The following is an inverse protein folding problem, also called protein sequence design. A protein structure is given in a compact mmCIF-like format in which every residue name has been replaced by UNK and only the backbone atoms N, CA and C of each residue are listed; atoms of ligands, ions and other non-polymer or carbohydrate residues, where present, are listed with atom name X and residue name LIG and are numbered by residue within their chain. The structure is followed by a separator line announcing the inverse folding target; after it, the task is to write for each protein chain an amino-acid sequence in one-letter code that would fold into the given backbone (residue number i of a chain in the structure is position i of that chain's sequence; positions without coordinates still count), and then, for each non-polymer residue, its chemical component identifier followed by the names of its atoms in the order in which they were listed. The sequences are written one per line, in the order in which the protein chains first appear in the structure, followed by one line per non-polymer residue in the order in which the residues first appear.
data_IF_737682176833
#
_entry.id   IF_737682176833
#
_cell.length_a   1.000
_cell.length_b   1.000
_cell.length_c   1.000
_cell.angle_alpha   90.00
_cell.angle_beta   90.00
_cell.angle_gamma   90.00
#
_symmetry.space_group_name_H-M   'P 1'
#
loop_
_entity.id
_entity.type
_entity.pdbx_description
1 polymer ?
#
# COMPACT_ATOMS: atom_id res chain seq x y z
N UNK A 1 17.92 14.29 -9.92
CA UNK A 1 16.68 13.12 -10.08
C UNK A 1 16.75 12.28 -11.50
N UNK A 2 16.75 13.22 -12.50
CA UNK A 2 17.42 12.45 -13.52
C UNK A 2 18.05 11.13 -13.62
N UNK A 3 19.20 11.53 -12.80
CA UNK A 3 20.54 10.58 -12.72
C UNK A 3 19.91 9.83 -11.28
N UNK A 4 19.45 9.68 -10.35
CA UNK A 4 18.52 9.17 -9.38
C UNK A 4 17.83 7.69 -10.43
N UNK A 5 16.76 8.23 -11.22
CA UNK A 5 16.30 7.38 -11.96
C UNK A 5 16.84 6.74 -12.84
N UNK A 6 17.53 6.62 -13.23
CA UNK A 6 18.69 6.00 -14.47
C UNK A 6 18.95 5.64 -13.97
N UNK A 7 19.69 5.09 -12.29
CA UNK A 7 20.39 4.64 -11.82
C UNK A 7 19.33 3.60 -11.53
N UNK A 8 18.17 3.46 -10.84
CA UNK A 8 17.29 2.89 -10.30
C UNK A 8 16.66 1.98 -11.16
N UNK A 9 16.48 2.71 -12.53
CA UNK A 9 16.25 1.43 -13.55
C UNK A 9 17.30 0.84 -14.17
N UNK A 10 18.44 0.78 -14.04
CA UNK A 10 19.66 0.23 -14.13
C UNK A 10 20.15 -0.81 -13.33
N UNK A 11 19.81 -0.63 -11.87
CA UNK A 11 19.68 -1.11 -10.97
C UNK A 11 18.54 -2.13 -10.85
N UNK A 12 17.31 -2.05 -11.38
CA UNK A 12 15.96 -3.27 -11.79
C UNK A 12 16.47 -3.84 -13.09
N UNK A 13 16.99 -3.34 -14.08
CA UNK A 13 17.07 -4.24 -15.48
C UNK A 13 18.33 -5.10 -14.94
N UNK A 14 19.18 -4.90 -13.97
CA UNK A 14 20.37 -6.07 -13.50
C UNK A 14 19.85 -6.73 -12.88
N UNK A 15 19.03 -6.36 -12.18
CA UNK A 15 18.32 -7.57 -11.36
C UNK A 15 16.78 -7.88 -11.14
N UNK A 16 16.53 -7.80 -12.43
CA UNK A 16 15.35 -8.58 -12.84
C UNK A 16 14.91 -9.57 -11.96
N UNK A 17 15.47 -10.32 -11.03
CA UNK A 17 15.02 -11.13 -10.35
C UNK A 17 14.10 -11.11 -9.07
N UNK A 18 14.34 -9.49 -9.10
CA UNK A 18 13.01 -8.79 -7.76
C UNK A 18 12.27 -8.56 -8.40
N UNK A 19 11.65 -8.67 -9.66
CA UNK A 19 10.07 -9.17 -9.76
C UNK A 19 9.65 -10.06 -9.79
N UNK A 20 10.06 -11.62 -9.55
CA UNK A 20 9.79 -12.58 -9.12
C UNK A 20 8.80 -12.87 -7.80
N UNK A 21 9.36 -12.16 -7.07
CA UNK A 21 8.27 -12.51 -5.58
C UNK A 21 7.50 -11.07 -6.07
N UNK A 22 7.56 -10.26 -6.74
CA UNK A 22 6.25 -9.48 -7.07
C UNK A 22 4.86 -10.39 -7.85
N UNK A 23 5.83 -10.62 -8.64
CA UNK A 23 4.94 -11.72 -9.90
C UNK A 23 3.94 -12.71 -8.96
N UNK A 24 5.00 -13.65 -8.18
CA UNK A 24 4.45 -14.72 -7.50
C UNK A 24 3.41 -14.05 -6.20
N UNK A 25 3.37 -12.99 -5.59
CA UNK A 25 2.74 -11.98 -4.49
C UNK A 25 1.40 -11.85 -5.79
N UNK A 26 1.52 -11.32 -6.59
CA UNK A 26 0.23 -10.52 -7.32
C UNK A 26 -0.50 -11.95 -8.26
N UNK A 27 0.29 -12.78 -8.20
CA UNK A 27 -0.75 -14.28 -8.56
C UNK A 27 -2.05 -15.07 -7.57
N UNK A 28 -0.65 -14.96 -5.95
CA UNK A 28 -1.24 -15.45 -5.06
C UNK A 28 -2.43 -14.56 -4.28
N UNK A 29 -2.19 -13.13 -4.27
CA UNK A 29 -3.42 -12.20 -4.17
C UNK A 29 -4.97 -12.23 -5.33
N UNK A 30 -4.41 -12.58 -6.98
CA UNK A 30 -5.47 -13.12 -7.20
C UNK A 30 -6.36 -13.94 -6.90
N UNK A 31 -5.15 -15.25 -6.90
CA UNK A 31 -5.46 -16.27 -6.55
C UNK A 31 -6.57 -16.32 -5.07
N UNK A 32 -6.11 -15.38 -4.14
CA UNK A 32 -6.66 -15.01 -2.98
C UNK A 32 -8.51 -14.55 -2.99
N UNK A 33 -7.99 -13.95 -4.44
CA UNK A 33 -9.20 -12.93 -4.81
C UNK A 33 -10.40 -13.48 -5.37
N UNK A 34 -10.20 -14.76 -6.37
CA UNK A 34 -10.93 -15.13 -6.51
C UNK A 34 -11.44 -16.56 -5.50
N UNK A 35 -10.70 -17.40 -4.54
CA UNK A 35 -11.14 -17.79 -3.32
C UNK A 35 -12.36 -17.23 -2.54
N UNK A 36 -11.83 -16.32 -2.07
CA UNK A 36 -12.65 -15.08 -1.28
C UNK A 36 -14.15 -14.51 -1.59
N UNK A 37 -14.52 -14.30 -3.40
CA UNK A 37 -15.02 -14.30 -3.88
C UNK A 37 -16.40 -15.44 -3.25
N UNK A 38 -16.03 -16.65 -3.32
CA UNK A 38 -17.12 -17.73 -3.32
C UNK A 38 -17.19 -18.00 -1.81
N UNK A 39 -15.90 -17.96 -0.60
CA UNK A 39 -15.81 -18.89 0.16
C UNK A 39 -16.44 -17.19 1.56
N UNK A 40 -16.16 -16.55 1.62
CA UNK A 40 -16.22 -14.98 2.34
C UNK A 40 -17.81 -15.11 2.12
N UNK A 41 -18.68 -15.60 2.95
CA UNK A 41 -20.12 -15.13 3.36
C UNK A 41 -20.42 -15.01 4.54
N UNK A 42 -19.48 -14.52 5.42
CA UNK A 42 -20.16 -14.07 6.70
C UNK A 42 -18.90 -13.47 7.72
N UNK A 43 -18.79 -11.76 8.42
CA UNK A 43 -18.01 -10.91 9.29
C UNK A 43 -16.85 -11.90 9.47
N UNK A 44 -16.74 -13.14 10.26
CA UNK A 44 -15.78 -13.83 10.54
C UNK A 44 -14.83 -14.37 9.63
N UNK A 45 -15.48 -14.77 8.68
CA UNK A 45 -14.65 -15.16 7.12
C UNK A 45 -13.86 -14.19 6.83
N UNK A 46 -14.75 -12.70 7.05
CA UNK A 46 -14.34 -11.44 6.48
C UNK A 46 -12.80 -11.09 7.02
N UNK A 47 -13.06 -11.34 8.30
CA UNK A 47 -11.85 -11.06 9.44
C UNK A 47 -10.65 -11.76 9.37
N UNK A 48 -11.02 -13.25 9.18
CA UNK A 48 -9.46 -14.24 9.34
C UNK A 48 -9.14 -13.75 8.04
N UNK A 49 -9.69 -13.68 6.46
CA UNK A 49 -9.32 -13.68 5.16
C UNK A 49 -8.58 -12.14 5.09
N UNK A 50 -9.16 -11.30 5.77
CA UNK A 50 -8.28 -9.69 6.13
C UNK A 50 -7.09 -9.86 6.97
N UNK A 51 -7.07 -10.33 7.63
CA UNK A 51 -5.65 -10.74 8.85
C UNK A 51 -5.07 -11.91 7.85
N UNK A 52 -5.14 -12.91 7.05
CA UNK A 52 -4.28 -13.58 6.09
C UNK A 52 -3.62 -12.60 4.81
N UNK A 53 -4.59 -11.91 4.38
CA UNK A 53 -3.75 -10.92 3.34
C UNK A 53 -2.66 -10.02 3.99
N UNK A 54 -3.07 -9.19 5.31
CA UNK A 54 -2.19 -8.69 6.28
C UNK A 54 -1.11 -9.50 6.39
N UNK A 55 -0.99 -10.63 6.99
CA UNK A 55 0.32 -11.44 6.73
C UNK A 55 1.14 -11.95 5.75
N UNK A 56 0.51 -11.80 4.93
CA UNK A 56 0.74 -12.68 3.35
C UNK A 56 1.66 -11.08 2.76
N UNK A 57 1.17 -9.96 3.07
CA UNK A 57 2.16 -8.74 2.50
C UNK A 57 2.83 -8.21 3.72
N UNK A 58 3.21 -8.58 5.20
CA UNK A 58 4.18 -8.65 5.70
C UNK A 58 5.34 -9.54 5.45
N UNK A 59 4.75 -10.57 4.84
CA UNK A 59 5.85 -11.78 4.64
C UNK A 59 6.54 -10.78 3.18
N UNK A 60 6.13 -10.63 2.44
CA UNK A 60 5.81 -10.03 1.27
C UNK A 60 7.11 -8.98 1.31
N UNK A 61 6.78 -7.92 1.74
CA UNK A 61 7.56 -6.55 2.17
C UNK A 61 8.66 -6.71 2.93
N UNK A 62 8.45 -7.50 3.82
CA UNK A 62 9.64 -7.60 4.47
C UNK A 62 10.67 -8.54 3.63
N UNK A 63 10.49 -9.68 3.19
CA UNK A 63 11.62 -10.33 2.27
C UNK A 63 11.65 -9.41 0.65
N UNK A 64 10.87 -8.86 0.09
CA UNK A 64 11.00 -8.03 -1.35
C UNK A 64 12.02 -6.63 -0.81
N UNK A 65 11.56 -6.19 0.36
CA UNK A 65 12.55 -4.92 0.75
C UNK A 65 14.34 -5.37 1.20
N UNK A 66 14.23 -6.14 1.88
CA UNK A 66 15.70 -6.94 2.11
C UNK A 66 16.52 -7.19 0.66
N UNK A 67 15.25 -7.55 -0.03
CA UNK A 67 16.27 -7.81 -1.43
C UNK A 67 16.80 -6.86 -2.45
N UNK A 68 15.54 -5.59 -2.02
CA UNK A 68 16.03 -4.28 -2.95
C UNK A 68 17.49 -3.99 -2.25
N UNK A 69 17.60 -3.81 -0.76
CA UNK A 69 18.88 -3.42 -0.37
C UNK A 69 19.99 -4.26 -0.80
N UNK A 70 19.61 -5.40 -0.78
CA UNK A 70 21.07 -6.65 -1.64
C UNK A 70 21.29 -6.00 -2.67
N UNK A 71 20.17 -5.89 -3.71
CA UNK A 71 20.42 -5.31 -4.99
C UNK A 71 20.92 -3.99 -5.12
N UNK A 72 20.68 -2.92 -4.30
CA UNK A 72 21.69 -1.93 -4.43
C UNK A 72 22.87 -2.07 -3.57
N UNK A 73 22.92 -2.73 -2.60
CA UNK A 73 24.86 -3.08 -2.35
C UNK A 73 25.25 -3.56 -3.29
N UNK A 74 24.95 -4.60 -3.83
CA UNK A 74 25.17 -5.53 -5.16
C UNK A 74 25.29 -4.53 -6.66
N UNK A 75 25.02 -3.54 -6.64
CA UNK A 75 25.17 -2.56 -7.33
C UNK A 75 26.32 -1.99 -7.43
N UNK A 76 26.65 -1.84 -6.23
CA UNK A 76 28.09 -0.99 -5.94
C UNK A 76 29.81 -1.67 -5.92
N UNK A 77 29.00 -2.66 -6.08
CA UNK A 77 29.61 -4.10 -6.30
C UNK A 77 30.67 -4.17 -7.54
N UNK A 78 32.11 -4.35 -7.99
CA UNK A 78 32.05 -4.61 -9.56
C UNK A 78 33.03 -5.93 -9.83
N UNK A 79 32.43 -6.44 -10.58
CA UNK A 79 32.25 -8.03 -11.04
C UNK A 79 33.29 -8.16 -12.42
N UNK A 80 34.57 -8.96 -12.18
CA UNK A 80 35.35 -9.15 -13.35
C UNK A 80 34.73 -9.67 -14.01
N UNK A 81 33.80 -10.55 -13.71
CA UNK A 81 33.00 -12.05 -14.92
C UNK A 81 31.98 -11.89 -14.18
N UNK A 82 31.29 -12.07 -15.33
CA UNK A 82 29.47 -11.92 -15.63
C UNK A 82 29.28 -13.19 -14.35
N UNK A 83 29.51 -14.50 -14.54
CA UNK A 83 29.02 -15.64 -13.99
C UNK A 83 28.98 -15.31 -12.81
N UNK A 84 30.01 -14.75 -11.87
CA UNK A 84 30.21 -13.97 -10.48
C UNK A 84 29.00 -12.77 -10.28
N UNK A 85 29.19 -12.38 -10.79
CA UNK A 85 27.65 -11.38 -10.95
C UNK A 85 26.38 -12.26 -10.90
N UNK A 86 25.98 -13.10 -11.83
CA UNK A 86 25.03 -14.05 -11.91
C UNK A 86 24.21 -14.70 -10.65
N UNK A 87 26.03 -15.40 -10.03
CA UNK A 87 25.53 -15.83 -9.01
C UNK A 87 25.47 -15.40 -7.87
N UNK A 88 26.19 -14.10 -7.43
CA UNK A 88 25.61 -12.96 -6.92
C UNK A 88 24.03 -12.64 -6.94
N UNK A 89 23.47 -12.38 -8.25
CA UNK A 89 22.06 -11.73 -8.17
C UNK A 89 21.23 -13.00 -8.04
N UNK A 90 21.42 -14.16 -7.84
CA UNK A 90 20.50 -15.45 -7.87
C UNK A 90 20.61 -15.53 -6.07
N UNK A 91 21.92 -15.42 -5.57
CA UNK A 91 21.67 -15.23 -3.71
C UNK A 91 20.58 -14.32 -3.38
N UNK A 92 20.51 -13.15 -4.11
CA UNK A 92 19.53 -12.15 -3.14
C UNK A 92 17.99 -12.95 -3.35
N UNK A 93 17.80 -14.43 -3.39
CA UNK A 93 16.40 -14.63 -3.13
C UNK A 93 16.96 -15.40 -1.27
N UNK A 94 18.22 -15.80 -1.27
CA UNK A 94 18.56 -16.10 0.14
C UNK A 94 17.84 -14.91 1.02
N UNK A 95 17.92 -13.19 0.59
CA UNK A 95 17.57 -12.34 1.34
C UNK A 95 16.27 -12.47 1.52
N UNK A 96 15.67 -12.80 0.95
CA UNK A 96 13.94 -12.33 1.18
C UNK A 96 13.57 -13.33 1.91
N UNK A 97 14.12 -14.54 1.79
CA UNK A 97 13.96 -15.99 3.41
C UNK A 97 14.36 -14.80 4.71
N UNK A 98 15.74 -14.05 4.74
CA UNK A 98 16.57 -13.89 6.04
C UNK A 98 15.90 -12.30 6.10
N UNK A 99 15.39 -11.45 5.10
CA UNK A 99 14.30 -10.43 5.38
C UNK A 99 13.58 -10.57 6.06
N UNK A 100 12.38 -11.54 5.86
CA UNK A 100 11.16 -12.28 6.32
C UNK A 100 11.55 -12.61 8.08
N UNK A 101 12.67 -13.45 8.03
CA UNK A 101 13.17 -13.81 9.42
C UNK A 101 13.52 -12.38 10.24
N UNK A 102 14.29 -11.61 9.68
CA UNK A 102 14.58 -10.18 10.30
C UNK A 102 13.47 -8.99 10.39
N UNK A 103 12.49 -9.14 9.68
CA UNK A 103 11.56 -7.40 9.11
C UNK A 103 10.36 -7.97 9.52
N UNK A 104 9.87 -9.17 9.24
CA UNK A 104 8.51 -9.79 9.77
C UNK A 104 7.61 -9.04 10.77
N UNK A 105 8.37 -8.84 12.26
CA UNK A 105 7.76 -8.32 13.34
C UNK A 105 7.61 -6.81 13.61
N UNK A 106 8.85 -6.51 12.32
CA UNK A 106 8.80 -4.92 12.25
C UNK A 106 7.56 -3.99 11.32
N UNK A 107 6.95 -5.12 10.15
CA UNK A 107 6.51 -5.22 9.21
C UNK A 107 4.89 -4.59 10.21
N UNK A 108 4.71 -5.94 11.17
CA UNK A 108 3.79 -5.85 11.68
C UNK A 108 3.05 -4.64 12.55
N UNK A 109 4.21 -4.26 13.28
CA UNK A 109 4.35 -2.90 14.01
C UNK A 109 3.94 -1.88 13.11
N UNK A 110 4.43 -2.02 12.06
CA UNK A 110 4.48 -0.68 10.96
C UNK A 110 2.52 -0.78 10.61
N UNK A 111 1.93 -2.06 10.37
CA UNK A 111 0.38 -2.34 10.07
C UNK A 111 -0.30 -1.82 11.50
N UNK A 112 -0.25 -2.26 12.58
CA UNK A 112 -0.54 -1.80 14.36
C UNK A 112 -0.64 -0.63 14.00
N UNK A 113 0.86 0.45 13.87
CA UNK A 113 0.57 1.88 13.73
C UNK A 113 -0.11 2.94 12.98
N UNK A 114 -0.01 2.27 11.87
CA UNK A 114 -1.33 2.52 10.43
C UNK A 114 -2.25 2.39 10.90
N UNK A 115 -3.18 1.27 11.52
CA UNK A 115 -4.51 1.33 11.36
C UNK A 115 -4.80 2.21 12.71
N UNK A 116 -3.88 2.61 13.76
CA UNK A 116 -3.87 3.36 15.03
C UNK A 116 -4.21 4.89 14.28
N UNK A 117 -2.94 5.09 13.32
CA UNK A 117 -3.17 6.56 11.94
C UNK A 117 -5.00 6.42 11.65
N UNK A 118 -5.24 5.30 11.20
CA UNK A 118 -6.77 5.44 10.10
C UNK A 118 -8.02 5.75 11.44
N UNK A 119 -7.37 4.80 12.35
CA UNK A 119 -9.07 5.28 13.67
C UNK A 119 -9.47 6.73 13.74
N UNK A 120 -7.50 7.25 14.17
CA UNK A 120 -7.38 8.93 14.73
C UNK A 120 -8.25 9.36 13.56
N UNK A 121 -7.72 9.16 11.83
CA UNK A 121 -7.84 10.19 10.42
C UNK A 121 -9.00 9.84 10.24
N UNK A 122 -9.64 8.66 10.46
CA UNK A 122 -11.08 8.95 9.30
C UNK A 122 -12.46 9.20 10.15
N UNK A 123 -12.57 9.40 11.54
CA UNK A 123 -13.48 10.18 12.24
C UNK A 123 -12.99 12.06 12.22
N UNK A 124 -11.84 12.44 11.95
CA UNK A 124 -11.30 13.69 11.69
C UNK A 124 -11.91 13.53 10.36
N UNK A 125 -11.80 13.19 9.28
CA UNK A 125 -11.84 13.34 7.93
C UNK A 125 -13.57 13.62 7.68
N UNK A 126 -14.34 12.36 8.62
CA UNK A 126 -15.66 12.43 8.38
C UNK A 126 -16.42 14.03 8.59
N UNK A 127 -16.12 13.97 9.83
CA UNK A 127 -15.93 15.50 10.77
C UNK A 127 -15.82 17.07 9.49
N UNK A 128 -14.28 17.07 9.36
CA UNK A 128 -14.31 17.76 8.16
C UNK A 128 -15.47 17.72 6.68
N UNK A 129 -15.30 16.78 6.55
CA UNK A 129 -16.32 16.56 5.19
C UNK A 129 -18.03 17.00 5.36
N UNK A 130 -17.97 16.29 6.77
CA UNK A 130 -19.46 17.24 7.14
C UNK A 130 -19.60 18.77 6.75
N UNK A 131 -18.78 19.08 7.70
CA UNK A 131 -18.66 20.61 7.45
C UNK A 131 -18.14 21.24 6.44
N UNK A 132 -17.51 20.93 5.39
CA UNK A 132 -17.20 21.51 3.80
C UNK A 132 -18.38 20.48 3.54
N UNK A 133 -18.52 20.00 2.93
CA UNK A 133 -19.60 19.09 2.38
C UNK A 133 -21.17 19.23 2.33
N UNK A 134 -21.08 19.00 3.41
CA UNK A 134 -22.50 18.77 4.06
C UNK A 134 -22.68 17.36 4.10
N UNK A 135 -24.01 16.33 4.98
CA UNK A 135 -24.67 15.60 5.23
C UNK A 135 -25.23 15.58 4.17
N UNK A 136 -25.65 13.89 3.24
CA UNK A 136 -26.61 13.58 2.33
C UNK A 136 -28.10 14.26 3.27
N UNK A 137 -28.94 14.39 2.41
CA UNK A 137 -29.94 14.59 2.64
C UNK A 137 -30.85 13.03 2.81
N UNK A 138 -32.20 13.33 3.46
CA UNK A 138 -32.90 12.22 3.99
C UNK A 138 -33.65 11.39 2.73
N UNK A 139 -33.93 12.10 1.86
CA UNK A 139 -34.18 11.07 0.55
C UNK A 139 -33.01 10.25 -0.04
N UNK A 140 -31.79 11.11 -0.21
CA UNK A 140 -30.86 10.37 -0.68
C UNK A 140 -30.09 9.10 0.46
N UNK A 141 -30.64 9.57 1.45
CA UNK A 141 -29.49 8.75 2.49
C UNK A 141 -30.88 7.20 2.55
N UNK A 142 -32.14 7.51 2.24
CA UNK A 142 -33.05 6.68 2.27
C UNK A 142 -33.02 5.49 0.87
N UNK A 143 -32.83 6.41 -0.37
CA UNK A 143 -32.49 5.76 -1.35
C UNK A 143 -31.19 4.67 -1.63
N UNK A 144 -30.34 5.20 -0.58
CA UNK A 144 -29.51 4.51 -0.48
C UNK A 144 -29.28 3.19 -0.06
N UNK A 145 -29.89 3.45 1.43
CA UNK A 145 -30.97 2.09 2.40
C UNK A 145 -31.05 1.51 1.64
N UNK A 146 -32.12 1.53 0.81
CA UNK A 146 -32.71 0.89 -0.24
C UNK A 146 -31.87 -0.56 -1.21
N UNK A 147 -30.97 0.82 -1.92
CA UNK A 147 -30.02 -0.13 -3.07
C UNK A 147 -29.09 -1.05 -1.93
N UNK A 148 -28.85 -0.57 -1.01
CA UNK A 148 -28.11 -1.20 -0.17
C UNK A 148 -28.56 -2.74 0.77
N UNK A 149 -29.72 -2.60 1.36
CA UNK A 149 -30.51 -3.57 1.93
C UNK A 149 -31.20 -4.24 0.88
N UNK A 150 -31.64 -3.74 -0.72
CA UNK A 150 -31.64 -4.92 -1.56
C UNK A 150 -30.37 -5.35 -2.43
N UNK A 151 -29.65 -6.13 -1.06
CA UNK A 151 -28.13 -6.26 -1.51
C UNK A 151 -28.01 -7.79 -2.71
N UNK A 152 -29.08 -8.82 -2.87
CA UNK A 152 -29.20 -9.60 -3.79
C UNK A 152 -29.05 -8.73 -4.99
N UNK A 153 -29.65 -7.16 -5.13
CA UNK A 153 -29.27 -6.52 -6.26
C UNK A 153 -28.04 -6.19 -6.48
N UNK A 154 -27.27 -5.48 -5.46
CA UNK A 154 -26.42 -4.86 -5.73
C UNK A 154 -24.76 -5.73 -5.65
N UNK A 155 -25.21 -6.86 -5.26
CA UNK A 155 -24.14 -8.46 -5.52
C UNK A 155 -23.92 -8.49 -7.16
N UNK A 156 -25.34 -8.65 -7.76
CA UNK A 156 -25.39 -8.67 -9.36
C UNK A 156 -25.34 -7.19 -10.14
N UNK A 157 -25.17 -6.56 -9.60
CA UNK A 157 -25.14 -4.91 -10.45
C UNK A 157 -23.42 -4.61 -10.79
N UNK A 158 -23.29 -4.38 -11.77
CA UNK A 158 -22.24 -4.37 -12.15
C UNK A 158 -21.61 -2.28 -12.24
N UNK A 159 -20.37 -2.01 -11.23
CA UNK A 159 -20.60 -1.29 -11.05
C UNK A 159 -21.20 0.21 -11.98
N UNK A 160 -20.81 0.66 -13.12
CA UNK A 160 -21.34 1.22 -14.02
C UNK A 160 -22.79 1.14 -14.03
N UNK A 161 -23.84 0.29 -13.48
CA UNK A 161 -25.14 0.00 -13.71
C UNK A 161 -25.45 1.17 -12.41
N UNK A 162 -24.67 0.90 -10.90
CA UNK A 162 -25.20 1.51 -9.66
C UNK A 162 -24.62 2.62 -10.30
N UNK A 163 -23.96 3.26 -11.09
CA UNK A 163 -23.53 5.04 -11.11
C UNK A 163 -24.95 5.27 -12.31
N UNK A 164 -25.07 4.73 -12.79
CA UNK A 164 -25.81 4.99 -13.88
C UNK A 164 -27.65 5.08 -13.02
N UNK A 165 -27.45 4.34 -12.08
CA UNK A 165 -28.92 4.93 -11.07
C UNK A 165 -29.09 6.40 -10.24
N UNK A 166 -27.55 6.73 -9.67
CA UNK A 166 -27.62 7.59 -9.08
C UNK A 166 -28.14 9.69 -9.80
N UNK A 167 -28.43 10.29 -9.22
CA UNK A 167 -28.62 11.46 -9.35
C UNK A 167 -27.65 12.09 -9.73
N UNK A 168 -27.62 13.30 -10.35
CA UNK A 168 -26.63 13.96 -10.82
C UNK A 168 -26.26 15.11 -9.32
N UNK A 169 -26.42 14.96 -9.02
CA UNK A 169 -26.57 15.75 -7.43
C UNK A 169 -25.86 14.78 -6.18
N UNK A 170 -26.31 13.46 -6.46
CA UNK A 170 -25.56 12.52 -5.66
C UNK A 170 -23.96 11.71 -6.48
N UNK A 171 -23.40 12.05 -7.67
CA UNK A 171 -22.54 11.48 -8.28
C UNK A 171 -21.36 12.69 -7.92
N UNK A 172 -22.10 14.09 -7.90
CA UNK A 172 -21.42 15.39 -7.62
C UNK A 172 -20.92 15.24 -6.06
N UNK A 173 -21.84 15.05 -4.88
CA UNK A 173 -21.60 14.53 -3.71
C UNK A 173 -20.68 13.96 -3.63
N UNK A 174 -20.77 12.44 -3.85
CA UNK A 174 -19.90 11.59 -3.68
C UNK A 174 -18.57 11.30 -4.79
N UNK A 175 -18.69 11.88 -5.24
CA UNK A 175 -17.38 12.84 -5.93
C UNK A 175 -16.20 13.62 -5.16
N UNK A 176 -16.81 14.70 -4.36
CA UNK A 176 -16.73 15.82 -3.25
C UNK A 176 -16.00 14.81 -2.59
N UNK A 177 -16.75 13.84 -1.86
CA UNK A 177 -16.32 12.67 -0.60
C UNK A 177 -14.99 12.15 -1.02
N UNK A 178 -14.89 11.64 -2.13
CA UNK A 178 -13.74 10.75 -2.79
C UNK A 178 -12.93 12.00 -2.99
N UNK A 179 -12.69 13.06 -3.31
CA UNK A 179 -11.16 14.11 -3.37
C UNK A 179 -11.24 14.24 -2.55
N UNK A 180 -11.97 14.49 -1.09
CA UNK A 180 -11.38 14.70 0.26
C UNK A 180 -10.48 13.38 0.53
N UNK A 181 -11.10 12.25 0.83
CA UNK A 181 -10.83 11.02 1.08
C UNK A 181 -9.23 10.82 0.34
N UNK A 182 -9.07 10.95 -1.01
CA UNK A 182 -7.89 10.79 -1.41
C UNK A 182 -6.70 11.74 -1.33
N UNK A 183 -8.10 13.36 -1.19
CA UNK A 183 -6.47 13.76 -0.81
C UNK A 183 -6.07 13.61 0.83
N UNK A 184 -6.43 13.20 1.55
CA UNK A 184 -6.14 13.04 3.48
C UNK A 184 -5.12 11.88 2.94
N UNK A 185 -5.71 11.02 1.93
CA UNK A 185 -4.59 9.74 2.29
C UNK A 185 -3.36 9.83 1.57
N UNK A 186 -3.77 10.64 0.20
CA UNK A 186 -2.67 11.20 -0.15
C UNK A 186 -1.35 12.07 0.81
N UNK A 187 -1.91 12.91 1.61
CA UNK A 187 -0.79 13.33 2.39
C UNK A 187 -0.67 12.35 3.53
N UNK A 188 -0.92 11.20 4.12
CA UNK A 188 -1.00 10.47 5.13
C UNK A 188 0.23 9.56 4.16
N UNK A 189 -0.08 9.04 2.77
CA UNK A 189 1.08 8.01 2.41
C UNK A 189 2.51 8.87 2.10
N UNK A 190 2.50 10.47 1.37
CA UNK A 190 3.22 11.78 1.29
C UNK A 190 4.62 11.24 2.77
N UNK A 191 3.33 11.24 3.87
CA UNK A 191 4.19 11.25 5.47
C UNK A 191 4.99 10.18 5.37
N UNK A 192 4.21 9.10 4.96
CA UNK A 192 4.73 7.61 5.29
C UNK A 192 5.65 7.23 4.16
N UNK A 193 5.98 8.18 3.30
CA UNK A 193 7.27 7.38 2.24
C UNK A 193 8.42 6.70 2.49
N UNK A 194 8.95 6.97 3.30
CA UNK A 194 10.22 6.90 3.71
C UNK A 194 10.84 6.08 5.08
N UNK A 195 9.43 5.57 5.25
CA UNK A 195 9.41 4.55 6.62
C UNK A 195 9.50 3.29 6.71
N UNK A 196 8.79 2.45 5.42
CA UNK A 196 9.30 1.18 4.69
C UNK A 196 10.62 1.30 4.59
N UNK A 197 11.51 2.12 3.62
CA UNK A 197 13.29 2.01 3.46
C UNK A 197 13.64 2.43 4.80
N UNK A 198 13.15 3.51 5.83
CA UNK A 198 14.30 3.51 6.97
C UNK A 198 13.78 2.26 8.13
N UNK A 199 13.08 1.55 8.27
CA UNK A 199 13.12 0.03 8.86
C UNK A 199 13.91 -0.71 8.39
N UNK A 200 14.44 -1.06 6.68
CA UNK A 200 15.28 -1.64 6.22
C UNK A 200 16.61 -1.31 6.43
N UNK A 201 16.56 -0.36 5.99
CA UNK A 201 18.04 0.26 5.86
C UNK A 201 18.86 1.31 7.06
N UNK A 202 17.68 1.21 8.37
CA UNK A 202 18.88 2.04 9.29
C UNK A 202 18.14 1.51 10.52
N UNK A 203 16.78 1.12 10.84
CA UNK A 203 16.00 0.65 12.21
C UNK A 203 15.11 -0.38 12.22
N UNK A 204 14.60 -1.42 12.53
CA UNK A 204 14.14 -2.51 12.76
C UNK A 204 12.89 -1.73 13.49
N UNK A 205 13.40 -0.90 14.57
CA UNK A 205 12.02 -0.18 15.07
C UNK A 205 11.19 0.50 14.41
N UNK A 206 9.90 0.15 14.21
CA UNK A 206 8.82 0.82 13.39
C UNK A 206 8.63 2.02 14.18
N UNK A 207 8.43 2.67 15.54
CA UNK A 207 7.86 4.27 16.07
C UNK A 207 9.42 4.87 15.37
N UNK A 208 10.84 4.51 15.37
CA UNK A 208 11.96 5.58 15.63
C UNK A 208 12.10 5.34 14.06
N UNK A 209 11.49 4.29 13.44
CA UNK A 209 11.92 4.25 11.68
C UNK A 209 10.77 5.84 11.13
N UNK A 210 9.22 5.50 11.62
CA UNK A 210 8.80 6.83 11.81
C UNK A 210 8.84 7.95 11.85
N UNK A 211 9.39 8.06 13.23
CA UNK A 211 10.13 9.54 13.21
C UNK A 211 11.38 10.46 12.37
N UNK A 212 12.11 8.71 12.51
CA UNK A 212 13.16 9.65 11.20
C UNK A 212 12.53 10.14 9.83
N UNK A 213 12.21 9.02 9.42
CA UNK A 213 11.04 9.15 8.10
C UNK A 213 10.50 10.59 8.11
N UNK A 214 9.37 11.18 8.74
CA UNK A 214 9.03 12.38 9.20
C UNK A 214 10.12 13.68 9.39
N UNK A 215 11.07 13.32 10.17
CA UNK A 215 11.93 14.25 9.75
C UNK A 215 12.73 14.46 9.10
N UNK A 216 13.01 13.57 8.14
CA UNK A 216 14.10 13.58 6.89
C UNK A 216 13.13 14.19 6.06
N UNK A 217 11.88 14.01 5.60
CA UNK A 217 10.51 14.88 4.70
C UNK A 217 10.63 16.44 5.41
N UNK A 218 10.66 16.15 6.46
CA UNK A 218 10.64 18.19 6.49
C UNK A 218 12.27 18.67 6.19
N UNK A 219 13.27 17.98 6.21
CA UNK A 219 14.21 18.52 6.41
C UNK A 219 14.92 18.52 4.95
N UNK A 220 14.01 17.48 4.06
CA UNK A 220 14.57 17.68 2.52
C UNK A 220 12.72 18.21 1.53
N UNK A 221 11.82 19.09 2.24
CA UNK A 221 10.49 19.03 2.12
C UNK A 221 10.46 19.40 0.57
N UNK A 222 10.81 20.81 -0.11
CA UNK A 222 11.02 20.39 -1.49
C UNK A 222 11.46 19.33 -2.70
N UNK A 223 12.53 18.90 -2.09
CA UNK A 223 13.10 17.39 -2.76
C UNK A 223 12.13 16.36 -2.79
N UNK A 224 11.07 15.91 -1.44
CA UNK A 224 10.38 14.87 -1.17
C UNK A 224 9.73 15.02 -2.22
N UNK A 225 8.82 16.15 -1.80
CA UNK A 225 7.54 16.50 -2.58
C UNK A 225 7.43 16.19 -4.03
N UNK A 226 8.78 16.52 -4.59
CA UNK A 226 9.12 16.65 -5.86
C UNK A 226 9.20 14.94 -6.80
N UNK A 227 10.08 14.22 -5.47
CA UNK A 227 10.08 12.74 -5.67
C UNK A 227 8.95 12.35 -5.83
N UNK A 228 7.99 12.36 -4.68
CA UNK A 228 6.59 12.05 -4.50
C UNK A 228 5.63 12.26 -6.20
N UNK A 229 5.57 13.19 -6.60
CA UNK A 229 5.16 13.39 -7.55
C UNK A 229 5.44 13.13 -8.93
N UNK A 230 6.17 12.36 -8.81
CA UNK A 230 6.80 11.76 -9.84
C UNK A 230 6.00 10.20 -10.45
#
# INVERSE_FOLDING_TARGET
MRELFKDAIKITNFNIILAIPLIVFIMVLDLYSLYSKYNIDSAPKFLVGSLTVLVMFGIFCAGWFNMIEGAIQLSKQVFVLDKDRAKATLNLFKNFGEGVAKYFLSFGGVYLIFFIIQLIATPIVYFLGLHIIGGLDTQSMQHLQELTVNSELAANQSMPEFIDSLSIEQIIFFGKWSLLFMSVTSVIMYLLMFWIPEIVCCTPNPLIALWRSVVKLLKDFFTTVRLYLI
#
